data_IF_906365170475
#
_entry.id   IF_906365170475
#
_cell.length_a   1.000
_cell.length_b   1.000
_cell.length_c   1.000
_cell.angle_alpha   90.00
_cell.angle_beta   90.00
_cell.angle_gamma   90.00
#
_symmetry.space_group_name_H-M   'P 1'
#
loop_
_entity.id
_entity.type
_entity.pdbx_description
1 polymer ?
#
# COMPACT_ATOMS: atom_id res chain seq x y z
N UNK A 1 -28.76 27.74 8.53
CA UNK A 1 -28.34 27.01 7.93
C UNK A 1 -26.56 26.44 8.82
N UNK A 2 -26.88 25.65 9.24
CA UNK A 2 -25.34 25.43 9.97
C UNK A 2 -24.55 24.20 9.02
N UNK A 3 -23.66 24.59 7.97
CA UNK A 3 -22.89 23.38 7.62
C UNK A 3 -21.76 22.66 8.99
N UNK A 4 -22.50 21.52 9.02
CA UNK A 4 -21.71 20.70 9.53
C UNK A 4 -20.54 20.21 9.46
N UNK A 5 -19.29 21.03 9.90
CA UNK A 5 -18.43 20.11 9.62
C UNK A 5 -18.09 18.84 10.18
N UNK A 6 -17.60 17.98 9.46
CA UNK A 6 -17.43 16.82 9.71
C UNK A 6 -15.89 16.99 9.51
N UNK A 7 -15.34 16.97 11.03
CA UNK A 7 -13.77 16.55 11.47
C UNK A 7 -13.77 15.62 11.83
N UNK A 8 -13.14 14.85 10.11
CA UNK A 8 -12.94 13.32 10.27
C UNK A 8 -11.72 13.13 11.36
N UNK A 9 -12.06 12.36 12.03
CA UNK A 9 -10.88 11.85 13.18
C UNK A 9 -9.89 10.96 12.27
N UNK A 10 -8.68 11.98 11.50
CA UNK A 10 -7.95 10.84 10.72
C UNK A 10 -7.58 9.36 11.90
N UNK A 11 -7.31 8.74 11.30
CA UNK A 11 -6.21 7.51 11.66
C UNK A 11 -5.18 8.28 12.24
N UNK A 12 -4.81 7.39 13.64
CA UNK A 12 -3.82 8.40 13.96
C UNK A 12 -2.28 7.43 13.72
N UNK A 13 -2.45 7.07 12.25
CA UNK A 13 -1.02 6.61 11.75
C UNK A 13 -0.80 7.46 10.79
N UNK A 14 0.56 7.75 11.43
CA UNK A 14 0.98 9.03 10.54
C UNK A 14 1.97 8.64 9.23
N UNK A 15 1.48 7.15 8.43
CA UNK A 15 1.73 6.92 7.17
C UNK A 15 0.71 7.25 6.07
N UNK A 16 -0.32 7.76 6.60
CA UNK A 16 -1.37 8.04 5.82
C UNK A 16 -2.06 9.03 5.86
N UNK A 17 -2.22 10.24 5.30
CA UNK A 17 -3.30 11.41 5.19
C UNK A 17 -4.44 10.78 4.88
N UNK A 18 -5.34 10.39 5.29
CA UNK A 18 -6.49 10.15 4.94
C UNK A 18 -7.64 11.12 4.95
N UNK A 19 -9.11 11.34 4.02
CA UNK A 19 -9.32 12.90 3.76
C UNK A 19 -10.72 12.58 3.00
N UNK A 20 -11.72 12.72 2.76
CA UNK A 20 -12.74 13.13 1.81
C UNK A 20 -12.32 13.51 0.62
N UNK A 21 -13.03 13.66 -0.20
CA UNK A 21 -12.08 14.37 -1.90
C UNK A 21 -13.87 14.49 -2.46
N UNK A 22 -14.67 13.51 -2.21
CA UNK A 22 -15.88 13.40 -3.08
C UNK A 22 -16.80 12.82 -1.94
N UNK A 23 -17.98 12.87 -2.16
CA UNK A 23 -19.22 11.82 -1.37
C UNK A 23 -18.66 10.56 -2.03
N UNK A 24 -18.74 9.95 -0.90
CA UNK A 24 -18.47 8.22 -0.93
C UNK A 24 -17.23 7.98 -1.73
N UNK A 25 -16.19 8.96 -1.87
CA UNK A 25 -14.81 9.19 -2.46
C UNK A 25 -13.84 9.65 -1.07
N UNK A 26 -12.87 8.77 -1.11
CA UNK A 26 -11.89 9.14 -0.20
C UNK A 26 -10.47 8.81 -0.64
N UNK A 27 -9.36 9.81 -0.48
CA UNK A 27 -7.43 9.36 -0.61
C UNK A 27 -7.14 8.72 0.73
N UNK A 28 -6.30 7.93 0.66
CA UNK A 28 -5.38 7.98 1.37
C UNK A 28 -3.92 8.41 0.74
N UNK A 29 -3.61 9.55 1.21
CA UNK A 29 -2.18 10.40 1.08
C UNK A 29 -1.54 9.47 1.49
N UNK A 30 -0.18 9.31 1.26
CA UNK A 30 0.94 8.72 1.30
C UNK A 30 2.05 9.33 1.69
N UNK A 31 2.91 9.25 3.25
CA UNK A 31 3.80 9.86 3.40
C UNK A 31 4.97 9.24 3.57
N UNK A 32 5.73 9.96 3.01
CA UNK A 32 7.03 9.60 1.84
C UNK A 32 8.34 8.94 2.91
N UNK A 33 8.24 9.84 4.01
CA UNK A 33 8.83 9.65 5.12
C UNK A 33 8.99 8.35 5.99
N UNK A 34 8.00 7.26 5.35
CA UNK A 34 7.64 6.24 5.69
C UNK A 34 7.97 4.94 5.08
N UNK A 35 8.58 5.42 3.96
CA UNK A 35 8.66 4.14 2.79
C UNK A 35 7.51 3.59 2.00
N UNK A 36 6.61 4.66 2.12
CA UNK A 36 4.99 3.90 1.39
C UNK A 36 4.77 5.13 0.66
N UNK A 37 4.66 4.28 -1.23
CA UNK A 37 5.04 5.44 -2.38
C UNK A 37 3.96 5.88 -3.22
N UNK A 38 2.68 4.97 -2.84
CA UNK A 38 1.92 5.12 -3.63
C UNK A 38 0.32 5.46 -2.77
N UNK A 39 -0.35 6.24 -3.48
CA UNK A 39 -1.46 6.51 -2.43
C UNK A 39 -3.05 5.83 -3.13
N UNK A 40 -3.65 5.54 -2.06
CA UNK A 40 -5.04 4.71 -2.70
C UNK A 40 -6.49 5.66 -2.07
N UNK A 41 -7.13 5.40 -3.75
CA UNK A 41 -8.19 5.42 -3.49
C UNK A 41 -9.06 4.44 -3.01
N UNK A 42 -10.39 5.42 -1.83
CA UNK A 42 -11.17 4.61 -1.73
C UNK A 42 -12.43 4.67 -2.13
N UNK A 43 -13.65 3.96 -2.89
CA UNK A 43 -14.59 4.21 -3.53
C UNK A 43 -15.84 3.82 -2.86
N UNK A 44 -16.60 4.31 -2.22
CA UNK A 44 -18.31 3.45 -1.80
C UNK A 44 -18.83 3.69 -2.48
N UNK A 45 -19.55 2.76 -2.93
CA UNK A 45 -20.85 2.36 -3.38
C UNK A 45 -22.12 1.32 -2.77
N UNK A 46 -23.23 1.81 -2.96
CA UNK A 46 -24.54 1.10 -2.44
C UNK A 46 -23.88 -0.40 -1.98
N UNK A 47 -23.53 -1.09 -2.74
CA UNK A 47 -23.15 -2.54 -2.31
C UNK A 47 -21.73 -2.72 -2.06
N UNK A 48 -20.40 -2.16 -1.95
CA UNK A 48 -19.46 -2.46 -1.42
C UNK A 48 -18.58 -1.14 -1.72
N UNK A 49 -17.13 -1.29 -1.16
CA UNK A 49 -16.56 -0.63 -1.54
C UNK A 49 -15.27 -1.00 -2.55
N UNK A 50 -14.74 -0.43 -3.45
CA UNK A 50 -14.02 -0.42 -4.03
C UNK A 50 -12.46 0.16 -3.78
N UNK A 51 -11.59 -0.31 -3.93
CA UNK A 51 -10.21 -0.18 -3.50
C UNK A 51 -8.97 0.20 -4.54
N UNK A 52 -8.57 1.38 -5.05
CA UNK A 52 -7.85 1.05 -5.87
C UNK A 52 -6.31 1.55 -5.23
N UNK A 53 -5.33 0.85 -6.13
CA UNK A 53 -4.02 0.39 -5.50
C UNK A 53 -3.83 0.11 -3.98
N UNK A 54 -2.82 -0.85 -3.45
CA UNK A 54 -2.35 -1.23 -2.09
C UNK A 54 -1.12 -0.97 -1.48
N UNK A 55 -0.12 -0.22 -2.24
CA UNK A 55 0.66 0.11 -1.67
C UNK A 55 1.98 -0.93 -2.01
N UNK A 56 3.15 -0.16 -1.34
CA UNK A 56 4.48 -1.22 -1.38
C UNK A 56 4.59 -2.10 -0.45
N UNK A 57 3.56 -2.36 0.38
CA UNK A 57 3.51 -3.34 1.83
C UNK A 57 2.86 -4.00 2.28
N UNK A 58 1.89 -5.22 2.56
CA UNK A 58 1.29 -5.09 3.50
C UNK A 58 0.49 -4.16 4.84
N UNK A 59 1.51 -3.78 5.54
CA UNK A 59 1.45 -3.36 6.74
C UNK A 59 0.73 -2.12 6.07
N UNK A 60 1.16 -1.44 4.92
CA UNK A 60 0.30 -0.28 4.58
C UNK A 60 -1.13 -0.52 4.44
N UNK A 61 -1.18 -1.61 3.44
CA UNK A 61 -2.70 -1.77 3.28
C UNK A 61 -3.71 -1.85 4.69
N UNK A 62 -2.56 -3.07 5.41
CA UNK A 62 -3.39 -3.20 6.88
C UNK A 62 -3.56 -1.68 7.62
N UNK A 63 -3.16 -0.72 7.65
CA UNK A 63 -3.55 0.49 7.93
C UNK A 63 -4.69 0.99 6.86
N UNK A 64 -4.91 1.02 6.21
CA UNK A 64 -6.32 1.77 4.78
C UNK A 64 -7.27 0.52 5.50
N UNK A 65 -6.78 -0.53 5.55
CA UNK A 65 -7.80 -1.81 5.95
C UNK A 65 -8.81 -1.32 7.23
N UNK A 66 -7.73 -0.66 8.12
CA UNK A 66 -8.20 -0.61 9.24
C UNK A 66 -9.06 0.63 9.60
N UNK A 67 -8.69 1.73 8.50
CA UNK A 67 -9.66 3.22 8.31
C UNK A 67 -10.93 2.51 7.82
N UNK A 68 -10.73 2.07 6.95
CA UNK A 68 -12.00 1.09 6.02
C UNK A 68 -13.19 1.30 6.85
N UNK A 69 -12.79 0.50 7.93
CA UNK A 69 -13.45 -0.37 8.95
C UNK A 69 -14.29 0.76 10.47
N UNK A 70 -13.46 1.70 10.23
CA UNK A 70 -13.95 2.95 10.76
C UNK A 70 -15.00 3.86 10.39
N UNK A 71 -14.83 4.00 8.37
CA UNK A 71 -15.64 4.79 7.60
C UNK A 71 -16.78 3.99 7.24
N UNK A 72 -16.80 2.73 7.25
CA UNK A 72 -18.29 2.12 6.78
C UNK A 72 -18.06 0.61 7.30
N UNK A 73 -19.44 0.33 7.20
CA UNK A 73 -19.35 -1.18 7.42
C UNK A 73 -19.48 -1.93 6.07
N UNK A 74 -19.94 -1.63 4.98
CA UNK A 74 -19.76 -2.25 3.42
C UNK A 74 -18.03 -3.48 3.56
N UNK A 75 -18.32 -4.14 3.05
CA UNK A 75 -17.25 -4.56 2.62
C UNK A 75 -16.43 -4.30 1.34
N UNK A 76 -15.05 -4.72 1.27
CA UNK A 76 -14.41 -4.27 0.14
C UNK A 76 -14.53 -5.65 -0.87
N UNK A 77 -15.17 -4.54 -1.91
CA UNK A 77 -15.52 -6.04 -3.19
C UNK A 77 -14.47 -6.02 -4.37
N UNK A 78 -13.61 -4.82 -4.37
CA UNK A 78 -13.02 -4.91 -5.18
C UNK A 78 -11.59 -4.57 -4.74
N UNK A 79 -10.40 -4.77 -4.90
CA UNK A 79 -9.54 -4.19 -5.34
C UNK A 79 -8.96 -3.75 -6.56
N UNK A 80 -8.75 -2.71 -7.06
CA UNK A 80 -8.20 -2.77 -8.11
C UNK A 80 -6.70 -2.62 -8.66
N UNK A 81 -5.57 -2.67 -9.46
CA UNK A 81 -4.35 -2.90 -9.74
C UNK A 81 -4.29 -1.82 -10.79
N UNK A 82 -3.56 -0.09 -10.86
CA UNK A 82 -3.54 0.36 -12.26
C UNK A 82 -2.20 -0.27 -12.82
N UNK A 83 -1.15 -0.54 -12.02
CA UNK A 83 -0.46 -0.71 -12.85
C UNK A 83 0.78 -1.73 -12.15
N UNK A 84 1.42 -2.55 -12.74
CA UNK A 84 2.47 -3.67 -12.61
C UNK A 84 3.27 -3.19 -11.36
N UNK A 85 3.76 -2.30 -10.98
CA UNK A 85 4.69 -1.53 -10.21
C UNK A 85 4.53 -2.11 -8.75
N UNK A 86 5.54 -2.35 -8.25
CA UNK A 86 5.60 -3.00 -6.66
C UNK A 86 4.86 -1.69 -5.73
N UNK A 87 5.31 -0.64 -5.51
CA UNK A 87 4.30 0.29 -4.55
C UNK A 87 3.09 0.31 -5.09
N UNK A 88 2.35 -0.40 -6.16
CA UNK A 88 0.62 -0.20 -6.16
C UNK A 88 -0.20 -1.63 -5.71
N UNK A 89 0.71 -2.78 -6.00
CA UNK A 89 -0.26 -4.39 -5.72
C UNK A 89 0.73 -4.95 -4.64
N UNK A 90 1.96 -4.56 -3.67
CA UNK A 90 2.68 -5.82 -2.84
C UNK A 90 1.80 -5.52 -1.48
N UNK A 91 0.70 -4.79 -1.52
CA UNK A 91 -0.28 -4.80 -0.39
C UNK A 91 -1.56 -5.71 -0.98
N UNK A 92 -1.83 -6.20 -1.83
CA UNK A 92 -2.80 -7.02 -1.90
C UNK A 92 -3.17 -8.20 -1.20
N UNK A 93 -2.18 -8.82 -0.97
CA UNK A 93 -2.74 -10.02 -0.01
C UNK A 93 -3.22 -9.66 1.41
N UNK A 94 -3.12 -8.78 1.90
CA UNK A 94 -4.36 -8.20 2.71
C UNK A 94 -5.55 -7.87 2.43
N UNK A 95 -5.95 -7.43 1.31
CA UNK A 95 -7.28 -7.46 1.26
C UNK A 95 -8.34 -8.76 1.24
N UNK A 96 -7.73 -9.88 0.63
CA UNK A 96 -8.60 -11.67 1.08
C UNK A 96 -8.22 -11.91 1.99
N UNK A 97 -7.47 -11.54 2.70
CA UNK A 97 -7.28 -12.21 4.52
C UNK A 97 -8.41 -11.38 5.21
N UNK A 98 -8.57 -10.21 4.75
CA UNK A 98 -9.67 -9.24 5.85
C UNK A 98 -11.08 -9.31 5.05
N UNK A 99 -11.20 -9.39 3.70
CA UNK A 99 -12.74 -9.71 3.04
C UNK A 99 -12.01 -10.74 2.02
N UNK A 100 -12.76 -12.11 2.45
CA UNK A 100 -12.43 -12.98 1.81
C UNK A 100 -13.08 -13.01 0.14
N UNK A 101 -14.40 -12.65 0.49
CA UNK A 101 -15.47 -12.36 -0.95
C UNK A 101 -14.40 -10.84 -2.22
N UNK A 102 -13.11 -10.50 -1.72
CA UNK A 102 -12.49 -9.42 -2.60
C UNK A 102 -12.49 -9.78 -3.54
N UNK A 103 -12.46 -9.39 -4.61
CA UNK A 103 -11.79 -9.36 -6.26
C UNK A 103 -10.75 -8.65 -5.99
N UNK A 104 -9.72 -9.19 -6.82
CA UNK A 104 -8.20 -8.49 -7.27
C UNK A 104 -8.32 -7.91 -9.15
N UNK A 105 -8.85 -6.44 -9.01
CA UNK A 105 -8.71 -6.40 -10.89
C UNK A 105 -7.56 -6.06 -11.02
N UNK A 106 -7.58 -6.33 -12.64
CA UNK A 106 -6.63 -5.04 -13.49
C UNK A 106 -7.00 -5.58 -14.92
N UNK A 107 -6.33 -4.56 -15.69
CA UNK A 107 -6.37 -4.62 -17.34
C UNK A 107 -5.30 -5.91 -17.30
N UNK A 108 -5.56 -6.87 -18.31
CA UNK A 108 -5.01 -8.20 -18.81
C UNK A 108 -3.24 -7.85 -18.90
N UNK A 109 -2.83 -7.01 -19.83
CA UNK A 109 -1.39 -6.48 -20.14
C UNK A 109 -0.57 -5.92 -18.34
N UNK A 110 -1.64 -5.63 -17.26
CA UNK A 110 -0.96 -5.17 -16.01
C UNK A 110 -0.85 -6.52 -15.47
N UNK A 111 -1.84 -7.46 -15.23
CA UNK A 111 -1.86 -8.31 -14.77
C UNK A 111 -0.31 -9.46 -14.82
N UNK A 112 -0.46 -9.48 -16.47
CA UNK A 112 0.70 -10.08 -17.05
C UNK A 112 2.33 -9.46 -16.75
N UNK A 113 2.13 -8.26 -16.99
CA UNK A 113 3.37 -7.38 -16.85
C UNK A 113 3.74 -7.78 -15.29
N UNK A 114 2.62 -7.93 -14.10
CA UNK A 114 2.93 -8.35 -12.74
C UNK A 114 3.80 -9.97 -12.81
N UNK A 115 2.79 -10.94 -13.24
CA UNK A 115 3.65 -12.13 -13.61
C UNK A 115 4.85 -12.17 -14.33
N UNK A 116 5.07 -11.48 -15.35
CA UNK A 116 6.50 -11.22 -15.73
C UNK A 116 7.24 -10.76 -14.93
N UNK A 117 7.04 -9.63 -14.69
CA UNK A 117 8.20 -8.57 -14.04
C UNK A 117 8.08 -8.54 -12.81
N UNK A 118 6.17 -8.62 -12.03
CA UNK A 118 6.50 -8.07 -10.74
C UNK A 118 7.30 -9.00 -9.72
N UNK A 119 6.80 -10.07 -9.71
CA UNK A 119 7.07 -11.20 -9.32
C UNK A 119 8.99 -11.19 -9.69
N UNK A 120 9.53 -11.01 -10.40
CA UNK A 120 10.86 -10.75 -10.45
C UNK A 120 11.63 -9.84 -9.50
N UNK A 121 10.59 -8.69 -9.35
CA UNK A 121 10.76 -7.21 -8.70
C UNK A 121 10.97 -7.74 -6.76
N UNK A 122 9.99 -9.02 -6.71
CA UNK A 122 10.09 -9.24 -5.47
C UNK A 122 11.40 -9.87 -4.80
N UNK A 123 11.95 -10.60 -5.51
CA UNK A 123 13.08 -11.44 -5.89
C UNK A 123 14.20 -10.46 -5.91
N UNK A 124 13.96 -9.40 -6.39
CA UNK A 124 15.64 -8.58 -6.21
C UNK A 124 15.43 -7.42 -5.42
N UNK A 125 13.88 -7.11 -4.72
CA UNK A 125 13.92 -6.46 -3.49
C UNK A 125 14.57 -7.35 -2.25
N UNK A 126 14.19 -8.63 -2.33
CA UNK A 126 14.74 -9.50 -1.03
C UNK A 126 16.69 -9.47 -1.22
N UNK A 127 17.03 -9.94 -2.74
CA UNK A 127 18.65 -9.29 -2.73
C UNK A 127 18.99 -8.11 -2.30
N UNK A 128 18.19 -6.45 -2.95
CA UNK A 128 19.19 -5.34 -2.88
C UNK A 128 19.10 -4.68 -1.70
N UNK A 129 17.93 -5.15 -1.09
CA UNK A 129 17.79 -4.72 0.24
C UNK A 129 18.95 -4.60 1.41
N UNK A 130 18.96 -5.73 1.93
CA UNK A 130 20.28 -5.93 2.36
C UNK A 130 21.51 -5.07 2.20
N UNK A 131 21.92 -5.36 0.76
CA UNK A 131 23.00 -3.85 0.26
C UNK A 131 22.86 -2.60 1.09
N UNK A 132 21.50 -2.07 0.78
CA UNK A 132 20.96 -0.76 1.50
C UNK A 132 21.11 -1.04 2.69
N UNK A 133 20.45 -1.86 3.39
CA UNK A 133 21.13 -1.70 5.35
C UNK A 133 21.92 -1.78 5.55
N UNK A 134 23.58 -2.73 4.83
CA UNK A 134 24.86 -2.81 5.09
C UNK A 134 25.25 -1.28 4.77
N UNK A 135 24.98 -0.65 3.82
CA UNK A 135 25.60 1.13 3.30
C UNK A 135 24.97 1.86 4.56
N UNK A 136 23.57 1.45 5.27
CA UNK A 136 22.93 2.62 5.82
C UNK A 136 24.09 2.49 7.70
N UNK A 137 24.04 0.88 7.51
CA UNK A 137 25.14 0.60 8.77
C UNK A 137 26.26 1.49 8.93
N UNK A 138 27.05 1.18 7.44
CA UNK A 138 27.72 1.82 7.59
C UNK A 138 28.02 3.90 7.36
N UNK A 139 27.24 3.92 7.09
CA UNK A 139 26.41 5.43 7.53
C UNK A 139 26.41 5.79 8.56
N UNK A 140 25.83 4.90 9.43
CA UNK A 140 25.46 5.55 11.05
C UNK A 140 26.42 5.15 11.70
N UNK A 141 27.78 4.53 11.53
CA UNK A 141 28.84 4.41 12.41
C UNK A 141 30.04 5.97 12.30
N UNK A 142 30.09 5.99 10.85
CA UNK A 142 30.66 6.99 10.61
C UNK A 142 29.58 8.45 10.67
N UNK A 143 28.17 8.58 11.38
CA UNK A 143 27.41 10.01 11.60
C UNK A 143 27.74 10.95 12.20
N UNK A 144 27.08 12.16 12.15
CA UNK A 144 27.66 13.03 13.09
C UNK A 144 26.12 13.25 14.02
N UNK A 145 25.66 13.42 14.94
CA UNK A 145 24.89 13.76 16.13
C UNK A 145 23.52 14.27 15.65
N UNK A 146 24.16 15.23 14.66
CA UNK A 146 22.74 15.65 13.30
C UNK A 146 22.11 14.80 12.74
N UNK A 147 22.92 13.24 11.83
CA UNK A 147 22.41 12.43 10.95
C UNK A 147 21.75 11.66 11.47
N UNK A 148 22.45 11.51 12.85
CA UNK A 148 22.23 10.02 13.20
C UNK A 148 20.69 9.25 13.47
N UNK A 149 19.78 10.15 13.88
CA UNK A 149 17.98 10.25 14.07
C UNK A 149 17.52 9.63 13.01
N UNK A 150 18.24 10.69 11.69
CA UNK A 150 17.31 10.03 10.25
C UNK A 150 18.06 8.61 10.14
N UNK A 151 19.29 8.51 10.02
CA UNK A 151 19.82 7.10 9.64
C UNK A 151 19.48 6.27 10.57
N UNK A 152 19.23 5.96 11.71
CA UNK A 152 18.62 5.42 12.90
C UNK A 152 17.52 4.78 12.24
N UNK A 153 16.61 5.84 12.33
CA UNK A 153 15.03 5.71 11.59
C UNK A 153 15.09 5.00 9.88
N UNK A 154 15.95 5.76 9.13
CA UNK A 154 15.86 4.86 7.72
C UNK A 154 16.35 3.24 7.66
N UNK A 155 17.24 3.03 8.91
CA UNK A 155 17.93 1.69 8.71
C UNK A 155 16.26 1.01 9.25
N UNK A 156 16.05 1.28 10.68
CA UNK A 156 14.78 0.32 11.14
C UNK A 156 13.87 0.60 10.05
N UNK A 157 13.02 0.96 9.04
CA UNK A 157 12.07 1.63 8.10
C UNK A 157 13.13 0.22 6.93
N UNK A 158 14.13 0.02 6.31
CA UNK A 158 15.05 -0.64 5.73
C UNK A 158 14.61 -2.40 6.25
N UNK A 159 14.99 -2.36 7.69
CA UNK A 159 14.73 -4.01 8.01
C UNK A 159 13.24 -4.66 8.13
N UNK A 160 12.00 -3.73 8.77
CA UNK A 160 11.21 -3.54 8.68
C UNK A 160 10.64 -4.00 7.35
N UNK A 161 11.01 -3.35 6.19
CA UNK A 161 10.44 -3.11 4.83
C UNK A 161 10.98 -4.85 4.35
N UNK A 162 12.44 -4.98 4.61
CA UNK A 162 13.03 -6.71 4.15
C UNK A 162 12.33 -7.43 4.46
N UNK A 163 11.98 -7.62 5.96
CA UNK A 163 10.87 -8.76 6.69
C UNK A 163 10.07 -8.80 6.06
N UNK A 164 9.27 -7.64 5.63
CA UNK A 164 7.63 -7.87 5.11
C UNK A 164 7.85 -9.06 3.51
N UNK A 165 9.19 -7.75 2.85
CA UNK A 165 8.93 -8.22 1.05
C UNK A 165 9.31 -9.74 1.40
N UNK A 166 10.04 -10.21 2.35
CA UNK A 166 10.55 -11.77 2.72
C UNK A 166 8.99 -12.66 3.10
N UNK A 167 8.34 -11.76 3.67
CA UNK A 167 7.35 -12.63 4.23
C UNK A 167 6.07 -12.36 2.81
N UNK A 168 6.86 -11.65 1.80
CA UNK A 168 5.01 -11.30 0.76
C UNK A 168 4.60 -12.73 0.38
N UNK A 169 3.29 -12.89 0.51
CA UNK A 169 2.60 -13.61 -0.40
C UNK A 169 1.66 -12.95 -1.22
N UNK A 170 2.30 -13.17 -2.74
CA UNK A 170 2.29 -12.20 -4.02
C UNK A 170 0.41 -12.36 -4.17
N UNK A 171 -0.24 -11.83 -3.98
CA UNK A 171 -1.55 -11.90 -4.28
C UNK A 171 -2.07 -11.41 -5.57
N UNK A 172 -2.07 -12.26 -6.94
CA UNK A 172 -2.14 -11.19 -8.15
C UNK A 172 -3.84 -10.97 -9.11
N UNK A 173 -4.24 -10.41 -9.55
CA UNK A 173 -5.65 -10.15 -9.56
C UNK A 173 -6.12 -11.59 -10.46
N UNK A 174 -7.11 -11.95 -9.59
CA UNK A 174 -8.23 -13.01 -9.79
C UNK A 174 -8.90 -12.67 -10.85
N UNK A 175 -9.24 -11.87 -11.16
CA UNK A 175 -10.13 -10.74 -12.83
C UNK A 175 -9.35 -10.02 -13.80
N UNK A 176 -9.75 -10.32 -14.63
CA UNK A 176 -8.74 -9.18 -15.28
C UNK A 176 -9.85 -9.05 -16.79
N UNK A 177 -9.69 -7.51 -17.12
CA UNK A 177 -10.35 -7.14 -18.45
C UNK A 177 -9.49 -6.68 -19.43
N UNK A 178 -9.93 -6.85 -20.61
CA UNK A 178 -9.19 -7.28 -22.29
C UNK A 178 -9.85 -5.88 -22.71
N UNK A 179 -9.26 -5.19 -24.10
CA UNK A 179 -9.60 -4.72 -24.61
C UNK A 179 -10.30 -5.89 -25.94
N UNK A 180 -11.58 -6.12 -25.94
CA UNK A 180 -12.07 -7.15 -26.64
C UNK A 180 -11.84 -6.99 -28.52
N UNK A 181 -10.09 -7.52 -28.78
CA UNK A 181 -10.24 -7.08 -29.83
C UNK A 181 -10.97 -8.32 -31.24
#
# INVERSE_FOLDING_TARGET
MDCCGHEGKGSGDARFDIKPVADGVHVAVAAPAYKVNSNTAIIESDDGVMVVDTHSKPSAARVVIAHLRELTSKPVRYVVNTHFHWDHWHGNEAYPAAYPEAEIVSNEITREAMVKKGLKRIADHVRNVPVEIAGLRADLAAATPAQRATLERDLRLAEAYLAEVKALAPALPTMAFGDPR
#
